data_IF_224177814475
#
_entry.id   IF_224177814475
#
_cell.length_a   1.000
_cell.length_b   1.000
_cell.length_c   1.000
_cell.angle_alpha   90.00
_cell.angle_beta   90.00
_cell.angle_gamma   90.00
#
_symmetry.space_group_name_H-M   'P 1'
#
loop_
_entity.id
_entity.type
_entity.pdbx_description
1 polymer ?
#
# COMPACT_ATOMS: atom_id res chain seq x y z
N UNK A 1 2.25 30.71 -0.20
CA UNK A 1 2.65 30.22 -1.04
C UNK A 1 2.33 29.23 -1.56
N UNK A 2 1.57 29.43 -2.74
CA UNK A 2 0.61 28.37 -3.56
C UNK A 2 1.20 27.39 -4.29
N UNK A 3 1.14 25.78 -3.17
CA UNK A 3 2.05 24.60 -3.55
C UNK A 3 1.20 23.96 -4.97
N UNK A 4 2.16 24.41 -5.87
CA UNK A 4 1.84 23.66 -7.01
C UNK A 4 1.68 22.26 -6.82
N UNK A 5 0.94 21.60 -7.28
CA UNK A 5 0.74 19.77 -6.65
C UNK A 5 1.64 19.47 -7.49
N UNK A 6 2.49 18.97 -7.55
CA UNK A 6 3.46 17.90 -8.34
C UNK A 6 2.78 17.03 -9.62
N UNK A 7 3.07 17.25 -10.83
CA UNK A 7 2.62 16.32 -11.61
C UNK A 7 2.96 15.16 -11.65
N UNK A 8 2.36 13.89 -10.95
CA UNK A 8 3.00 12.45 -10.84
C UNK A 8 2.76 12.21 -12.94
N UNK A 9 4.03 12.00 -13.14
CA UNK A 9 4.25 11.45 -14.71
C UNK A 9 3.89 9.89 -14.77
N UNK A 10 3.09 9.79 -15.73
CA UNK A 10 2.58 8.23 -16.17
C UNK A 10 2.94 6.99 -16.40
N UNK A 11 4.97 7.88 -16.24
CA UNK A 11 5.46 6.59 -16.78
C UNK A 11 6.97 5.96 -16.41
N UNK A 12 7.12 6.36 -15.32
CA UNK A 12 8.04 5.91 -13.98
C UNK A 12 8.22 4.42 -14.12
N UNK A 13 7.14 3.73 -14.48
CA UNK A 13 7.42 2.44 -14.20
C UNK A 13 7.89 1.32 -14.84
N UNK A 14 7.40 1.48 -16.40
CA UNK A 14 7.87 1.12 -17.35
C UNK A 14 9.47 1.45 -18.13
N UNK A 15 9.94 2.91 -17.61
CA UNK A 15 11.05 3.52 -18.12
C UNK A 15 12.06 2.87 -16.85
N UNK A 16 11.88 2.91 -15.45
CA UNK A 16 12.96 3.12 -14.43
C UNK A 16 12.57 1.23 -14.06
N UNK A 17 11.63 0.77 -14.07
CA UNK A 17 12.05 -0.62 -13.54
C UNK A 17 12.95 -1.57 -13.94
N UNK A 18 13.63 -2.29 -12.73
CA UNK A 18 14.51 -2.94 -12.83
C UNK A 18 14.08 -4.30 -13.14
N UNK A 19 14.71 -5.17 -13.76
CA UNK A 19 14.52 -6.52 -14.74
C UNK A 19 13.41 -7.54 -13.83
N UNK A 20 14.31 -7.28 -12.36
CA UNK A 20 13.37 -8.34 -11.03
C UNK A 20 11.54 -7.56 -11.40
N UNK A 21 11.09 -6.12 -11.12
CA UNK A 21 10.21 -5.99 -11.06
C UNK A 21 9.47 -6.72 -12.25
N UNK A 22 10.06 -5.97 -13.40
CA UNK A 22 9.42 -5.91 -14.59
C UNK A 22 8.72 -8.12 -14.92
N UNK A 23 9.89 -8.77 -14.10
CA UNK A 23 9.66 -9.92 -14.02
C UNK A 23 8.28 -10.37 -13.15
N UNK A 24 8.18 -10.18 -12.15
CA UNK A 24 7.31 -9.61 -10.73
C UNK A 24 5.97 -9.44 -11.80
N UNK A 25 6.00 -8.24 -12.46
CA UNK A 25 4.32 -7.47 -12.73
C UNK A 25 3.67 -8.90 -13.50
N UNK A 26 5.14 -9.48 -14.62
CA UNK A 26 4.52 -9.96 -16.30
C UNK A 26 3.75 -11.69 -15.22
N UNK A 27 5.08 -11.98 -14.35
CA UNK A 27 4.18 -13.53 -13.64
C UNK A 27 2.94 -13.39 -13.02
N UNK A 28 2.68 -11.75 -11.82
CA UNK A 28 1.78 -12.12 -11.61
C UNK A 28 0.61 -11.48 -12.34
N UNK A 29 0.49 -10.85 -13.47
CA UNK A 29 -0.82 -10.80 -14.77
C UNK A 29 -1.28 -11.92 -15.10
N UNK A 30 0.06 -12.87 -15.51
CA UNK A 30 -0.22 -14.40 -15.92
C UNK A 30 -1.15 -15.10 -15.00
N UNK A 31 -0.52 -14.97 -13.40
CA UNK A 31 -1.18 -16.09 -12.80
C UNK A 31 -2.40 -15.41 -12.27
N UNK A 32 -3.20 -14.29 -12.40
CA UNK A 32 -4.29 -13.60 -11.88
C UNK A 32 -5.01 -14.15 -13.05
N UNK A 33 -4.57 -13.69 -14.55
CA UNK A 33 -5.27 -14.17 -15.70
C UNK A 33 -5.56 -15.35 -16.13
N UNK A 34 -4.62 -16.25 -16.09
CA UNK A 34 -5.15 -18.10 -15.57
C UNK A 34 -5.64 -18.53 -14.58
N UNK A 35 -5.82 -18.01 -13.59
CA UNK A 35 -6.28 -18.82 -12.28
C UNK A 35 -7.59 -18.06 -12.43
N UNK A 36 -8.06 -17.09 -12.97
CA UNK A 36 -9.42 -16.35 -12.08
C UNK A 36 -9.95 -15.69 -13.23
N UNK A 37 -9.05 -15.41 -14.66
CA UNK A 37 -9.85 -14.24 -15.92
C UNK A 37 -9.69 -13.19 -15.68
N UNK A 38 -9.03 -12.94 -14.39
CA UNK A 38 -8.90 -11.49 -13.91
C UNK A 38 -8.02 -10.68 -14.79
N UNK A 39 -7.70 -9.32 -14.69
CA UNK A 39 -6.56 -8.72 -15.49
C UNK A 39 -6.08 -7.57 -14.21
N UNK A 40 -4.44 -7.30 -14.80
CA UNK A 40 -4.48 -6.47 -13.57
C UNK A 40 -3.34 -5.55 -14.77
N UNK A 41 -3.20 -4.24 -14.42
CA UNK A 41 -2.69 -3.16 -14.73
C UNK A 41 -2.68 -2.60 -13.33
N UNK A 42 -1.18 -1.26 -13.97
CA UNK A 42 -0.70 -0.94 -13.19
C UNK A 42 -0.70 1.15 -13.88
N UNK A 43 -0.92 1.71 -12.63
CA UNK A 43 -1.00 3.15 -13.70
C UNK A 43 0.28 4.17 -12.47
N UNK A 44 1.15 4.82 -13.37
CA UNK A 44 1.96 5.69 -13.23
C UNK A 44 1.77 6.79 -11.88
N UNK A 45 -0.14 7.04 -11.59
CA UNK A 45 -0.02 7.98 -10.68
C UNK A 45 -1.55 7.64 -9.79
N UNK A 46 -2.43 8.83 -9.43
CA UNK A 46 -3.54 8.40 -8.78
C UNK A 46 -4.61 8.25 -9.22
N UNK A 47 -5.02 8.53 -10.55
CA UNK A 47 -5.94 9.07 -11.41
C UNK A 47 -7.19 8.11 -11.48
N UNK A 48 -6.59 6.90 -12.45
CA UNK A 48 -7.06 5.31 -12.01
C UNK A 48 -7.47 4.90 -10.85
N UNK A 49 -7.33 5.27 -10.10
CA UNK A 49 -7.55 4.86 -8.46
C UNK A 49 -8.82 5.96 -7.28
N UNK A 50 -8.56 7.06 -8.15
CA UNK A 50 -9.51 8.13 -7.86
C UNK A 50 -10.94 7.51 -8.35
N UNK A 51 -10.67 6.76 -9.85
CA UNK A 51 -12.03 6.60 -10.64
C UNK A 51 -12.43 5.19 -10.39
N UNK A 52 -12.06 4.66 -9.31
CA UNK A 52 -12.76 3.49 -8.50
C UNK A 52 -14.52 3.99 -7.63
N UNK A 53 -15.43 3.39 -8.39
CA UNK A 53 -16.33 3.15 -7.54
C UNK A 53 -16.23 2.54 -6.23
N UNK A 54 -16.21 2.72 -5.00
CA UNK A 54 -15.69 2.10 -3.68
C UNK A 54 -16.93 1.42 -3.28
N UNK A 55 -18.25 1.88 -3.94
CA UNK A 55 -19.29 1.39 -3.12
C UNK A 55 -19.59 1.70 -1.46
N UNK A 56 -18.81 3.33 -1.30
CA UNK A 56 -18.99 3.66 -0.01
C UNK A 56 -17.60 3.22 0.60
N UNK A 57 -17.02 2.64 0.50
CA UNK A 57 -15.28 2.13 0.94
C UNK A 57 -14.68 3.84 1.24
N UNK A 58 -14.03 3.36 2.32
CA UNK A 58 -13.17 4.67 2.66
C UNK A 58 -11.90 4.46 1.61
N UNK A 59 -11.24 6.00 0.78
CA UNK A 59 -10.89 6.14 0.60
C UNK A 59 -9.42 7.35 0.98
N UNK A 60 -8.58 7.19 1.56
CA UNK A 60 -7.48 7.37 1.94
C UNK A 60 -7.07 9.08 0.74
N UNK A 61 -7.01 9.88 1.31
CA UNK A 61 -7.02 11.20 0.69
C UNK A 61 -5.87 11.42 -0.16
N UNK A 62 -4.51 10.84 0.17
CA UNK A 62 -3.30 10.66 -0.41
C UNK A 62 -3.30 10.13 -1.61
N UNK A 63 -4.51 9.26 -1.84
CA UNK A 63 -4.61 8.84 -3.08
C UNK A 63 -5.08 9.29 -4.17
N UNK A 64 -5.29 10.66 -4.46
CA UNK A 64 -5.68 11.84 -5.21
C UNK A 64 -4.78 12.50 -5.92
N UNK A 65 -4.56 12.71 -7.23
CA UNK A 65 -3.16 13.54 -7.46
C UNK A 65 -3.78 14.89 -7.08
N UNK A 66 -4.94 15.09 -6.85
CA UNK A 66 -5.17 17.29 -6.41
C UNK A 66 -4.61 17.20 -4.71
N UNK A 67 -4.68 16.22 -4.07
CA UNK A 67 -4.70 16.07 -2.58
C UNK A 67 -3.60 15.30 -2.05
N UNK A 68 -3.16 14.50 -2.92
CA UNK A 68 -1.74 14.12 -2.52
C UNK A 68 -0.31 15.23 -2.06
N UNK A 69 0.37 14.43 -1.15
CA UNK A 69 2.06 15.42 -0.83
C UNK A 69 3.13 14.49 -1.35
N UNK A 70 2.48 13.63 -1.75
CA UNK A 70 3.60 12.10 -2.03
C UNK A 70 3.98 12.65 -3.90
N UNK A 71 5.94 12.68 -3.79
CA UNK A 71 6.48 13.24 -4.77
C UNK A 71 6.30 12.45 -6.22
N UNK A 72 5.89 11.10 -5.91
CA UNK A 72 5.53 9.89 -6.83
C UNK A 72 4.26 8.97 -6.28
N UNK A 73 3.61 8.66 -7.14
CA UNK A 73 2.15 7.66 -6.99
C UNK A 73 2.16 6.70 -8.14
N UNK A 74 1.46 5.21 -7.77
CA UNK A 74 1.78 4.34 -8.52
C UNK A 74 -0.31 3.78 -7.64
N UNK A 75 -1.01 3.48 -9.16
CA UNK A 75 -1.80 2.47 -8.36
C UNK A 75 -1.99 1.24 -9.08
N UNK A 76 -2.41 0.13 -8.66
CA UNK A 76 -2.85 -1.01 -9.28
C UNK A 76 -4.41 -1.23 -9.13
N UNK A 77 -4.92 -1.64 -10.80
CA UNK A 77 -6.34 -1.62 -10.71
C UNK A 77 -6.41 -3.24 -11.52
N UNK A 78 -7.74 -3.81 -10.58
CA UNK A 78 -8.09 -5.61 -10.54
C UNK A 78 -8.75 -5.39 -11.74
N UNK A 79 -9.51 -5.76 -12.96
CA UNK A 79 -11.01 -5.97 -13.52
C UNK A 79 -10.72 -7.43 -13.65
N UNK A 80 -12.33 -8.07 -13.32
CA UNK A 80 -12.45 -9.03 -13.86
C UNK A 80 -13.88 -8.62 -14.47
N UNK A 81 -14.09 -9.54 -15.58
CA UNK A 81 -15.65 -9.08 -16.65
C UNK A 81 -15.30 -8.27 -16.94
N UNK A 82 -14.56 -7.00 -16.86
CA UNK A 82 -14.85 -5.70 -17.86
C UNK A 82 -14.78 -4.68 -16.21
N UNK A 83 -15.36 -5.21 -15.13
CA UNK A 83 -15.83 -4.32 -14.20
C UNK A 83 -14.35 -4.10 -13.10
N UNK A 84 -13.84 -2.79 -12.16
CA UNK A 84 -13.12 -2.64 -11.76
C UNK A 84 -13.52 -3.85 -10.30
N UNK A 85 -12.64 -4.14 -9.61
CA UNK A 85 -12.79 -5.54 -8.92
C UNK A 85 -11.89 -5.09 -7.23
N UNK A 86 -10.61 -4.28 -7.67
CA UNK A 86 -9.90 -4.69 -6.53
C UNK A 86 -8.95 -2.96 -7.53
N UNK A 87 -8.23 -2.38 -5.90
CA UNK A 87 -7.54 -1.35 -6.62
C UNK A 87 -6.38 -1.80 -5.22
N UNK A 88 -5.29 -1.05 -5.48
CA UNK A 88 -3.85 -1.07 -4.63
C UNK A 88 -3.14 0.25 -5.00
N UNK A 89 -2.57 1.13 -3.74
CA UNK A 89 -1.84 2.20 -4.25
C UNK A 89 -0.54 2.31 -3.20
N UNK A 90 0.40 3.09 -3.42
CA UNK A 90 1.54 3.19 -3.26
C UNK A 90 1.94 4.77 -3.70
N UNK A 91 2.57 5.10 -2.74
CA UNK A 91 3.03 6.74 -2.71
C UNK A 91 4.63 6.87 -2.08
N UNK A 92 5.35 7.66 -2.90
CA UNK A 92 6.74 8.26 -2.44
C UNK A 92 6.47 9.71 -1.26
N UNK A 93 7.39 9.69 -0.60
CA UNK A 93 7.40 10.66 0.62
C UNK A 93 8.80 10.94 0.67
N UNK A 94 9.32 12.14 0.79
CA UNK A 94 10.90 12.58 1.36
C UNK A 94 10.38 12.65 2.86
N UNK A 95 11.03 11.46 4.09
CA UNK A 95 11.31 12.04 5.13
C UNK A 95 12.44 12.86 5.58
N UNK A 96 12.41 14.35 5.54
CA UNK A 96 12.84 15.31 6.27
C UNK A 96 12.35 16.07 6.98
N UNK A 97 12.63 16.17 8.68
CA UNK A 97 14.11 15.12 8.55
C UNK A 97 13.71 14.27 9.07
N UNK A 98 12.45 14.07 9.65
CA UNK A 98 12.29 12.29 9.88
C UNK A 98 10.54 11.98 9.68
N UNK A 99 10.04 10.75 9.38
CA UNK A 99 8.49 10.20 8.89
C UNK A 99 7.88 11.05 9.71
N UNK A 100 8.09 11.09 11.18
CA UNK A 100 6.91 11.60 12.21
C UNK A 100 6.89 13.45 11.87
N UNK A 101 7.98 14.01 11.68
CA UNK A 101 7.62 15.49 11.47
C UNK A 101 6.70 15.48 9.95
N UNK A 102 7.11 15.13 8.62
CA UNK A 102 5.78 14.78 7.73
C UNK A 102 5.03 14.53 8.14
N UNK A 103 4.52 13.33 9.20
CA UNK A 103 3.15 13.02 9.60
C UNK A 103 1.90 14.14 10.05
N UNK A 104 3.04 14.51 10.87
CA UNK A 104 2.26 15.32 12.01
C UNK A 104 2.35 16.82 11.79
N UNK A 105 3.13 17.31 11.05
CA UNK A 105 3.39 18.88 10.40
C UNK A 105 2.49 18.85 9.19
N UNK A 106 3.22 18.86 7.88
CA UNK A 106 2.15 18.97 6.24
C UNK A 106 1.20 17.52 6.25
N UNK A 107 1.51 16.55 7.21
CA UNK A 107 0.62 15.54 6.67
C UNK A 107 0.89 14.77 5.06
N UNK A 108 -0.04 13.67 4.93
CA UNK A 108 0.40 13.26 3.55
C UNK A 108 -0.23 13.23 2.59
N UNK A 109 -1.51 14.19 2.92
CA UNK A 109 -2.36 14.81 1.91
C UNK A 109 -2.70 16.10 2.29
N UNK A 110 -3.60 16.81 1.58
CA UNK A 110 -4.17 18.22 1.81
C UNK A 110 -5.29 18.19 1.22
N UNK A 111 -6.46 17.81 1.62
CA UNK A 111 -7.98 17.83 0.60
C UNK A 111 -8.81 19.04 1.04
N UNK A 112 -8.49 20.20 1.85
CA UNK A 112 -9.35 21.18 2.54
C UNK A 112 -10.11 20.89 3.56
N UNK A 113 -10.04 19.57 4.00
CA UNK A 113 -10.47 19.43 5.19
C UNK A 113 -9.85 19.34 6.38
N UNK A 114 -10.39 19.01 7.52
CA UNK A 114 -9.65 18.90 9.21
C UNK A 114 -8.85 17.59 8.78
N UNK A 115 -9.30 16.29 7.91
CA UNK A 115 -8.83 15.69 7.99
C UNK A 115 -6.88 15.50 8.03
N UNK A 116 -6.36 14.48 9.13
CA UNK A 116 -4.95 14.50 9.85
C UNK A 116 -4.57 13.48 10.48
N UNK A 117 -3.55 12.98 10.56
CA UNK A 117 -2.69 12.04 11.17
C UNK A 117 -1.91 12.35 12.30
N UNK A 118 -2.47 11.52 13.58
CA UNK A 118 -1.33 11.21 14.96
C UNK A 118 -1.26 10.52 14.93
N UNK A 119 0.17 10.68 15.75
CA UNK A 119 0.65 8.95 16.34
C UNK A 119 0.36 9.06 17.93
N UNK A 120 -0.29 8.77 18.21
CA UNK A 120 -0.19 8.13 19.63
C UNK A 120 0.38 7.42 19.96
N UNK A 121 0.72 5.84 19.75
CA UNK A 121 1.73 5.02 19.90
C UNK A 121 3.01 5.38 20.28
N UNK A 122 3.93 4.90 21.34
CA UNK A 122 5.02 5.26 21.41
C UNK A 122 6.07 4.49 20.80
N UNK A 123 5.74 3.43 20.59
CA UNK A 123 6.60 2.34 19.64
C UNK A 123 6.44 2.92 18.17
N UNK A 124 5.29 3.02 17.88
CA UNK A 124 4.79 3.48 16.69
C UNK A 124 5.73 5.24 16.30
N UNK A 125 5.86 5.63 17.24
CA UNK A 125 6.66 7.18 16.82
C UNK A 125 7.84 7.24 16.94
N UNK A 126 8.40 5.91 17.58
CA UNK A 126 9.91 5.40 17.39
C UNK A 126 10.20 5.06 16.34
N UNK A 127 9.56 4.46 15.63
CA UNK A 127 9.92 3.79 14.27
C UNK A 127 9.54 5.17 13.15
N UNK A 128 8.80 5.92 13.28
CA UNK A 128 8.58 7.24 12.57
C UNK A 128 9.43 8.55 12.94
N UNK A 129 10.29 8.55 13.99
CA UNK A 129 11.41 9.29 13.83
C UNK A 129 12.41 8.73 13.42
N UNK A 130 12.83 7.45 13.28
CA UNK A 130 13.89 6.61 12.90
C UNK A 130 13.80 6.61 11.09
N UNK A 131 12.67 6.31 10.84
CA UNK A 131 12.65 6.26 9.30
C UNK A 131 12.74 7.94 9.06
N UNK A 132 13.98 8.37 7.40
CA UNK A 132 14.83 9.39 6.75
C UNK A 132 14.82 8.87 5.54
N UNK A 133 15.03 10.06 4.64
CA UNK A 133 15.11 9.61 3.18
C UNK A 133 13.75 9.20 2.87
N UNK A 134 14.10 8.51 1.42
CA UNK A 134 12.93 8.38 0.76
C UNK A 134 11.75 7.22 1.28
N UNK A 135 10.76 7.74 1.37
CA UNK A 135 9.87 6.39 2.19
C UNK A 135 8.43 6.32 1.30
N UNK A 136 8.22 5.21 1.27
CA UNK A 136 7.45 4.44 -0.03
C UNK A 136 6.15 4.51 1.61
N UNK A 137 4.66 4.82 1.05
CA UNK A 137 3.39 4.47 1.96
C UNK A 137 2.78 3.68 0.70
N UNK A 138 2.68 2.27 1.34
CA UNK A 138 1.65 1.14 1.13
C UNK A 138 0.75 1.09 1.74
N UNK A 139 -0.28 1.56 0.61
CA UNK A 139 -1.88 1.41 1.23
C UNK A 139 -2.69 1.61 0.09
N UNK A 140 -4.13 1.65 -0.12
CA UNK A 140 -5.32 2.01 -0.53
C UNK A 140 -5.78 0.26 -1.36
N UNK A 141 -5.61 -0.37 -0.18
CA UNK A 141 -6.38 -2.01 -0.73
C UNK A 141 -8.03 -1.39 -0.76
N UNK A 142 -8.55 -1.85 -1.57
CA UNK A 142 -9.56 -1.93 -1.50
C UNK A 142 -10.45 -3.25 -2.71
N UNK A 143 -11.07 -3.75 -2.39
CA UNK A 143 -12.28 -5.46 -2.56
C UNK A 143 -13.34 -4.93 -2.91
N UNK A 144 -14.10 -5.25 -4.05
CA UNK A 144 -15.86 -5.23 -4.47
C UNK A 144 -16.15 -5.81 -3.44
N UNK A 145 -17.40 -5.59 -2.44
CA UNK A 145 -18.05 -6.69 -1.48
C UNK A 145 -18.16 -7.98 -2.09
N UNK A 146 -18.78 -7.77 -3.26
CA UNK A 146 -19.44 -9.36 -3.98
C UNK A 146 -17.87 -10.10 -4.22
N UNK A 147 -16.87 -9.69 -4.13
CA UNK A 147 -15.70 -10.74 -4.07
C UNK A 147 -14.38 -11.24 -2.54
N UNK A 148 -15.47 -10.49 -2.07
CA UNK A 148 -14.66 -10.56 -0.49
C UNK A 148 -14.73 -12.12 0.21
N UNK A 149 -13.97 -12.78 0.58
CA UNK A 149 -14.03 -14.09 1.11
C UNK A 149 -13.57 -15.06 0.17
N UNK A 150 -13.55 -14.56 -1.39
CA UNK A 150 -13.21 -15.60 -2.29
C UNK A 150 -11.93 -15.82 -2.81
N UNK A 151 -11.72 -16.68 -3.30
CA UNK A 151 -10.19 -17.45 -3.65
C UNK A 151 -9.14 -16.39 -4.68
N UNK A 152 -10.85 -15.48 -5.09
CA UNK A 152 -9.35 -14.11 -6.09
C UNK A 152 -9.44 -13.30 -5.39
N UNK A 153 -9.91 -13.08 -4.10
CA UNK A 153 -9.56 -12.13 -2.93
C UNK A 153 -8.90 -12.23 -1.79
N UNK A 154 -9.00 -13.68 -1.85
CA UNK A 154 -7.36 -14.61 -0.71
C UNK A 154 -6.29 -14.00 -1.58
N UNK A 155 -6.11 -14.04 -2.86
CA UNK A 155 -5.17 -13.88 -4.08
C UNK A 155 -4.27 -12.34 -3.89
N UNK A 156 -5.50 -11.81 -4.33
CA UNK A 156 -5.50 -10.20 -4.11
C UNK A 156 -5.02 -9.58 -3.06
N UNK A 157 -5.63 -9.99 -1.99
CA UNK A 157 -4.99 -8.88 -0.57
C UNK A 157 -3.65 -9.50 -0.35
N UNK A 158 -3.12 -9.81 -0.40
CA UNK A 158 -1.50 -10.37 -0.28
C UNK A 158 -0.98 -9.90 -1.01
N UNK A 159 -1.25 -10.42 -2.65
CA UNK A 159 -0.64 -10.01 -3.80
C UNK A 159 -0.31 -8.42 -4.00
N UNK A 160 -1.26 -7.69 -4.53
CA UNK A 160 -1.91 -6.49 -4.48
C UNK A 160 -0.59 -5.25 -3.47
N UNK A 161 -0.02 -6.03 -2.47
CA UNK A 161 0.72 -4.94 -1.34
C UNK A 161 2.21 -5.78 -1.68
N UNK A 162 2.40 -7.07 -1.96
CA UNK A 162 3.27 -7.70 -2.25
C UNK A 162 4.21 -6.34 -3.75
N UNK A 163 3.29 -6.23 -4.81
CA UNK A 163 3.55 -5.46 -6.46
C UNK A 163 3.26 -3.94 -5.70
N UNK A 164 2.99 -3.74 -4.83
CA UNK A 164 3.08 -2.17 -4.67
C UNK A 164 4.25 -1.64 -3.69
N UNK A 165 4.66 -2.45 -2.56
CA UNK A 165 6.02 -2.50 -2.19
C UNK A 165 7.04 -2.70 -3.15
N UNK A 166 7.40 -4.15 -4.00
CA UNK A 166 7.97 -4.02 -4.88
C UNK A 166 8.33 -2.86 -5.98
N UNK A 167 7.07 -1.87 -6.58
CA UNK A 167 7.60 -0.82 -7.17
C UNK A 167 8.52 0.42 -6.46
N UNK A 168 8.02 0.31 -5.22
CA UNK A 168 8.47 1.55 -4.22
C UNK A 168 10.24 1.17 -4.20
N UNK A 169 10.56 -0.50 -3.93
CA UNK A 169 11.59 -0.51 -3.58
C UNK A 169 12.24 -0.58 -5.06
N UNK A 170 11.71 -1.05 -5.97
CA UNK A 170 12.48 -1.25 -7.38
C UNK A 170 12.63 -0.39 -8.59
N UNK A 171 11.30 0.71 -8.03
CA UNK A 171 11.44 1.52 -9.37
C UNK A 171 11.75 2.82 -8.65
N UNK A 172 12.07 3.29 -7.23
CA UNK A 172 11.99 4.53 -6.49
C UNK A 172 13.01 4.36 -5.85
N UNK A 173 13.68 3.41 -5.50
CA UNK A 173 14.65 3.19 -4.50
C UNK A 173 14.62 3.54 -3.45
N UNK A 174 13.51 3.22 -2.78
CA UNK A 174 13.01 3.76 -1.05
C UNK A 174 14.14 3.14 -0.32
N UNK A 175 14.10 4.22 1.10
CA UNK A 175 15.11 3.67 2.03
C UNK A 175 14.25 2.51 3.00
N UNK A 176 12.46 3.02 2.95
CA UNK A 176 11.67 2.39 4.04
C UNK A 176 10.18 2.26 3.32
N UNK A 177 9.90 1.59 3.77
CA UNK A 177 8.29 1.18 3.60
C UNK A 177 7.50 1.28 4.75
N UNK A 178 6.37 1.66 5.05
CA UNK A 178 5.44 1.50 5.49
C UNK A 178 3.70 1.28 5.00
N UNK A 179 2.30 0.87 6.40
CA UNK A 179 1.74 0.84 5.81
C UNK A 179 1.22 1.19 6.95
N UNK A 180 -0.19 1.63 6.85
CA UNK A 180 -1.16 1.83 7.72
C UNK A 180 -2.31 0.81 7.52
N UNK A 181 -3.37 0.87 8.19
CA UNK A 181 -4.36 -0.26 8.85
C UNK A 181 -5.36 0.19 9.44
N UNK A 182 -6.55 -0.01 9.08
CA UNK A 182 -7.75 0.21 10.68
C UNK A 182 -7.38 -1.16 11.01
N UNK A 183 -7.81 -0.41 12.83
CA UNK A 183 -7.44 -1.55 13.34
C UNK A 183 -8.45 -3.09 13.56
N UNK A 184 -9.79 -2.72 12.88
CA UNK A 184 -11.17 -3.41 12.06
C UNK A 184 -10.61 -4.36 11.54
N UNK A 185 -9.31 -4.20 10.78
CA UNK A 185 -9.21 -4.86 9.33
C UNK A 185 -8.09 -5.79 10.04
N UNK A 186 -7.22 -5.30 10.94
CA UNK A 186 -5.94 -6.08 11.58
C UNK A 186 -6.47 -7.35 12.46
N UNK A 187 -7.49 -6.93 13.10
CA UNK A 187 -8.45 -7.67 14.20
C UNK A 187 -9.18 -9.03 13.33
N UNK A 188 -9.40 -8.57 11.88
CA UNK A 188 -9.71 -9.82 11.20
C UNK A 188 -8.78 -10.69 10.76
N UNK A 189 -7.52 -10.35 10.89
CA UNK A 189 -6.46 -10.88 10.48
C UNK A 189 -5.98 -10.87 8.97
N UNK A 190 -6.45 -9.73 8.78
CA UNK A 190 -6.26 -9.38 6.82
C UNK A 190 -4.55 -9.03 7.63
N UNK A 191 -4.47 -8.48 8.12
CA UNK A 191 -2.66 -7.70 8.38
C UNK A 191 -1.43 -8.48 8.19
N UNK A 192 -2.16 -10.04 8.87
CA UNK A 192 -1.22 -11.03 8.52
C UNK A 192 -0.77 -11.47 7.36
N UNK A 193 -2.02 -11.60 6.10
CA UNK A 193 -2.09 -11.60 4.81
C UNK A 193 -0.83 -10.81 3.95
N UNK A 194 -0.35 -9.21 4.17
CA UNK A 194 0.26 -8.31 4.16
C UNK A 194 1.61 -8.90 3.98
N UNK A 195 1.90 -9.32 5.28
CA UNK A 195 3.40 -10.32 5.34
C UNK A 195 4.64 -9.31 5.97
N UNK A 196 3.81 -8.23 6.70
CA UNK A 196 4.24 -7.25 7.16
C UNK A 196 5.50 -7.36 8.32
N UNK A 197 6.81 -7.37 8.52
CA UNK A 197 7.85 -7.79 9.34
C UNK A 197 7.39 -7.17 10.93
N UNK A 198 6.81 -6.09 10.86
CA UNK A 198 6.26 -5.50 12.08
C UNK A 198 5.04 -4.67 11.61
N UNK A 199 4.01 -4.82 13.29
CA UNK A 199 2.71 -4.34 12.92
C UNK A 199 2.48 -3.59 14.55
N UNK A 200 2.37 -2.43 14.80
CA UNK A 200 2.10 -1.70 16.04
C UNK A 200 1.08 -0.54 16.01
N UNK A 201 0.26 -0.99 17.12
CA UNK A 201 -1.04 -0.03 16.97
C UNK A 201 -0.61 1.43 17.27
N UNK A 202 -1.41 2.36 17.39
CA UNK A 202 -0.87 3.76 17.98
C UNK A 202 -1.03 5.01 16.96
N UNK A 203 -1.38 4.44 16.01
CA UNK A 203 -1.94 5.81 14.74
C UNK A 203 -3.23 6.12 14.71
N UNK A 204 -3.93 7.32 15.17
CA UNK A 204 -5.25 7.96 14.87
C UNK A 204 -5.46 8.97 13.55
N UNK A 205 -5.96 8.43 12.55
CA UNK A 205 -6.74 9.00 11.65
C UNK A 205 -7.75 9.73 11.82
N UNK A 206 -7.71 10.88 12.15
CA UNK A 206 -8.96 11.70 12.28
C UNK A 206 -9.80 12.09 10.47
N UNK A 207 -10.88 11.52 10.09
CA UNK A 207 -11.38 11.36 8.95
C UNK A 207 -13.00 12.16 9.22
N UNK A 208 -13.42 13.13 8.36
CA UNK A 208 -14.77 13.22 8.40
C UNK A 208 -15.42 13.76 10.13
N UNK A 209 -14.59 14.11 11.20
CA UNK A 209 -15.09 14.55 12.11
C UNK A 209 -14.98 13.02 13.39
N UNK A 210 -14.28 11.78 12.91
CA UNK A 210 -14.28 10.48 13.12
C UNK A 210 -12.77 10.29 13.28
N UNK A 211 -12.40 9.90 14.69
CA UNK A 211 -11.03 9.35 15.29
C UNK A 211 -10.94 7.55 14.62
N UNK A 212 -10.68 7.27 13.44
CA UNK A 212 -9.95 5.77 12.82
C UNK A 212 -8.90 5.35 13.68
N UNK A 213 -8.96 4.65 14.54
CA UNK A 213 -7.70 3.86 15.29
C UNK A 213 -7.02 3.08 14.22
N UNK A 214 -5.89 3.56 13.81
CA UNK A 214 -5.31 2.36 12.65
C UNK A 214 -3.49 1.99 13.56
N UNK A 215 -3.56 0.91 13.00
CA UNK A 215 -1.96 0.24 13.29
C UNK A 215 -1.03 0.84 12.34
N UNK A 216 -0.26 1.08 12.71
CA UNK A 216 1.38 1.11 11.94
C UNK A 216 1.74 -0.36 11.21
N UNK A 217 2.07 -0.84 10.14
CA UNK A 217 3.14 -1.77 9.34
C UNK A 217 3.92 -1.28 8.45
N UNK A 218 5.24 -1.94 9.02
CA UNK A 218 7.01 -1.86 8.19
C UNK A 218 6.90 -2.79 7.46
N UNK A 219 8.02 -3.13 6.35
CA UNK A 219 8.42 -3.88 5.90
C UNK A 219 9.76 -3.68 5.37
N UNK A 220 10.89 -4.29 5.74
CA UNK A 220 12.07 -3.56 5.51
C UNK A 220 12.24 -4.21 3.63
N UNK A 221 13.11 -3.30 2.85
CA UNK A 221 13.36 -3.60 1.54
C UNK A 221 13.59 -4.27 1.11
N UNK A 222 14.74 -5.21 1.77
CA UNK A 222 15.30 -5.99 1.18
C UNK A 222 14.36 -7.74 1.82
N UNK A 223 13.68 -7.11 2.49
CA UNK A 223 12.55 -8.52 2.72
C UNK A 223 11.54 -8.38 1.82
N UNK A 224 11.11 -7.01 0.95
CA UNK A 224 10.16 -7.15 -0.04
C UNK A 224 10.98 -7.37 -1.17
N UNK A 225 12.00 -7.28 -1.35
CA UNK A 225 12.83 -8.34 -2.20
C UNK A 225 12.79 -10.12 -2.15
N UNK A 226 13.14 -10.27 -0.82
CA UNK A 226 12.72 -11.84 -0.45
C UNK A 226 11.58 -12.33 -1.18
N UNK A 227 10.43 -11.66 -0.71
CA UNK A 227 9.40 -11.54 -0.79
C UNK A 227 8.66 -11.88 -2.29
N UNK A 228 9.17 -10.98 -3.10
CA UNK A 228 8.73 -10.75 -4.91
C UNK A 228 9.90 -12.03 -5.28
N UNK A 229 11.30 -12.49 -5.20
CA UNK A 229 11.56 -13.79 -5.32
C UNK A 229 10.89 -14.92 -5.50
N UNK A 230 10.41 -15.37 -4.07
CA UNK A 230 9.74 -16.10 -3.46
C UNK A 230 8.68 -16.47 -3.95
N UNK A 231 8.10 -14.88 -4.80
CA UNK A 231 6.46 -15.17 -5.25
C UNK A 231 7.07 -16.13 -6.77
N UNK A 232 8.13 -15.22 -6.87
CA UNK A 232 8.58 -15.39 -8.64
C UNK A 232 9.15 -17.39 -8.85
N UNK A 233 9.60 -17.49 -7.80
CA UNK A 233 9.44 -19.60 -7.64
C UNK A 233 8.19 -20.12 -7.78
N UNK A 234 7.02 -19.16 -6.26
CA UNK A 234 6.31 -20.22 -6.03
C UNK A 234 5.17 -19.92 -6.82
N UNK A 235 5.21 -18.43 -7.27
CA UNK A 235 3.75 -17.91 -7.97
C UNK A 235 2.76 -17.89 -6.52
N UNK A 236 1.46 -17.92 -7.09
CA UNK A 236 0.57 -17.64 -6.23
C UNK A 236 0.06 -18.84 -4.77
N UNK A 237 0.86 -19.89 -5.21
CA UNK A 237 1.19 -21.42 -3.71
C UNK A 237 1.87 -20.59 -2.34
N UNK A 238 2.50 -19.59 -3.02
CA UNK A 238 3.13 -18.43 -2.26
C UNK A 238 2.37 -18.24 -0.82
N UNK A 239 0.78 -17.99 -0.99
CA UNK A 239 -0.02 -17.10 0.00
C UNK A 239 -0.88 -17.85 0.73
N UNK A 240 -0.94 -19.96 0.18
CA UNK A 240 -1.34 -20.67 0.57
C UNK A 240 -1.02 -21.24 2.02
N UNK A 241 0.16 -20.68 2.46
CA UNK A 241 0.68 -20.94 3.89
C UNK A 241 0.67 -20.07 5.03
N UNK A 242 -0.05 -18.81 4.25
CA UNK A 242 -0.16 -17.50 5.03
C UNK A 242 -1.20 -17.61 5.58
N UNK A 243 -2.20 -18.87 5.82
CA UNK A 243 -3.63 -18.76 6.94
C UNK A 243 -2.73 -19.68 8.07
N UNK A 244 -1.84 -20.18 8.26
CA UNK A 244 -1.86 -21.08 9.72
C UNK A 244 -0.47 -21.22 10.41
N UNK A 245 0.46 -19.84 10.12
CA UNK A 245 1.54 -19.85 10.61
C UNK A 245 2.17 -18.30 11.25
N UNK A 246 1.48 -17.33 10.84
CA UNK A 246 1.79 -15.98 10.96
C UNK A 246 1.57 -15.16 12.19
N UNK A 247 1.25 -15.37 13.48
CA UNK A 247 1.49 -15.10 14.92
C UNK A 247 2.75 -15.33 15.64
N UNK A 248 3.90 -14.44 15.42
CA UNK A 248 4.81 -14.76 16.30
C UNK A 248 4.42 -12.87 17.28
N UNK A 249 3.74 -13.11 17.83
CA UNK A 249 3.88 -11.97 18.68
C UNK A 249 4.60 -11.82 19.42
N UNK A 250 6.03 -10.61 19.31
CA UNK A 250 6.81 -10.01 20.51
C UNK A 250 6.08 -9.63 21.88
N UNK A 251 6.24 -10.78 22.80
CA UNK A 251 5.40 -11.25 24.11
C UNK A 251 6.54 -9.72 24.57
N UNK A 252 5.64 -8.72 25.26
CA UNK A 252 6.25 -7.95 26.57
C UNK A 252 6.21 -8.55 27.07
#
# INVERSE_FOLDING_TARGET
MKHEAPSIRKTDIDRESSYLLRKLLRQARGSVANAFGATLSVHGDFQAFGQVDREGGYAFGAYDNRFTRSSRGTCIIVKHRGRKIGTYACALYDAHPCMSDVMEGPGLYFDGTDDHLRIEGATARQWFQAMRGSVGFSGGIWVSKQYRGTPLSRTLVPLLPLLGRAIAVECWGVDHVFAMMPEQVMRKGIGARYRLSITEPGIVWHHRGADIPMWFGYHPPLMIVHDALSFLDRGLSLFDESGAGAVRTAAA
#
